data_IF_420313674397
#
_entry.id   IF_420313674397
#
_cell.length_a   1.000
_cell.length_b   1.000
_cell.length_c   1.000
_cell.angle_alpha   90.00
_cell.angle_beta   90.00
_cell.angle_gamma   90.00
#
_symmetry.space_group_name_H-M   'P 1'
#
loop_
_entity.id
_entity.type
_entity.pdbx_description
1 polymer ?
#
# COMPACT_ATOMS: atom_id res chain seq x y z
N UNK A 1 23.40 -14.31 0.73
CA UNK A 1 24.07 -12.31 0.46
C UNK A 1 23.22 -11.53 0.09
N UNK A 2 23.36 -10.43 1.52
CA UNK A 2 21.74 -9.75 1.72
C UNK A 2 21.63 -8.84 0.80
N UNK A 3 20.43 -8.39 0.12
CA UNK A 3 20.48 -7.94 -0.80
C UNK A 3 20.84 -6.31 -0.17
N UNK A 4 20.69 -5.24 -0.98
CA UNK A 4 21.03 -3.95 -0.92
C UNK A 4 20.12 -3.36 -0.75
N UNK A 5 19.52 -2.71 0.76
CA UNK A 5 18.69 -2.15 1.48
C UNK A 5 18.18 -1.17 0.78
N UNK A 6 16.85 -0.51 0.62
CA UNK A 6 16.26 0.89 -0.58
C UNK A 6 16.14 1.64 0.41
N UNK A 7 16.50 2.75 0.64
CA UNK A 7 15.72 4.18 1.12
C UNK A 7 14.88 4.49 0.54
N UNK A 8 14.22 4.83 1.27
CA UNK A 8 12.50 5.66 1.00
C UNK A 8 13.14 7.03 1.67
N UNK A 9 12.92 8.02 0.82
CA UNK A 9 13.57 9.35 0.66
C UNK A 9 12.47 10.28 0.98
N UNK A 10 11.55 9.90 0.48
CA UNK A 10 10.43 11.20 0.18
C UNK A 10 9.07 9.94 0.16
N UNK A 11 7.61 10.81 1.12
CA UNK A 11 6.70 9.64 0.70
C UNK A 11 5.72 11.10 0.60
N UNK A 12 4.62 10.36 -0.35
CA UNK A 12 3.44 11.65 -0.34
C UNK A 12 2.12 10.54 -0.47
N UNK A 13 1.23 11.14 0.73
CA UNK A 13 0.02 10.14 0.27
C UNK A 13 -2.02 11.11 0.38
N UNK A 14 -2.23 10.65 -0.47
CA UNK A 14 -3.61 11.58 -1.08
C UNK A 14 -4.85 10.35 -0.61
N UNK A 15 -5.56 10.46 0.53
CA UNK A 15 -6.75 9.90 1.19
C UNK A 15 -8.18 10.87 1.26
N UNK A 16 -8.93 10.13 1.73
CA UNK A 16 -10.37 11.06 2.02
C UNK A 16 -10.56 11.53 3.44
N UNK A 17 -9.23 11.22 4.37
CA UNK A 17 -8.75 12.31 5.75
C UNK A 17 -7.44 13.17 5.31
N UNK A 18 -7.06 13.17 4.36
CA UNK A 18 -5.72 14.07 4.19
C UNK A 18 -5.54 14.26 2.71
N UNK A 19 -4.81 15.20 2.16
CA UNK A 19 -4.31 15.80 0.83
C UNK A 19 -3.08 15.68 0.14
N UNK A 20 -2.20 15.47 1.61
CA UNK A 20 -0.80 15.24 1.60
C UNK A 20 -0.56 14.21 2.68
N UNK A 21 0.60 13.66 2.37
CA UNK A 21 1.28 12.70 3.76
C UNK A 21 1.26 13.63 5.10
N UNK A 22 1.56 14.71 5.05
CA UNK A 22 1.43 15.17 6.67
C UNK A 22 0.16 15.28 7.31
N UNK A 23 -0.79 15.72 6.09
CA UNK A 23 -2.35 15.32 6.67
C UNK A 23 -2.96 14.26 6.94
N UNK A 24 -2.60 13.63 6.12
CA UNK A 24 -2.86 12.01 5.79
C UNK A 24 -2.51 11.17 7.09
N UNK A 25 -0.86 11.56 8.06
CA UNK A 25 -0.44 10.84 8.61
C UNK A 25 -0.78 11.21 9.96
N UNK A 26 -1.04 12.92 9.70
CA UNK A 26 -1.34 13.38 11.35
C UNK A 26 -3.14 12.80 11.31
N UNK A 27 -3.78 12.79 10.28
CA UNK A 27 -5.62 12.25 10.65
C UNK A 27 -5.26 10.60 11.44
N UNK A 28 -4.31 9.96 10.23
CA UNK A 28 -4.43 8.71 10.57
C UNK A 28 -3.93 8.68 12.35
N UNK A 29 -2.83 9.05 12.68
CA UNK A 29 -2.41 9.19 13.71
C UNK A 29 -3.46 9.63 14.60
N UNK A 30 -4.32 10.51 14.60
CA UNK A 30 -5.51 10.84 15.12
C UNK A 30 -6.71 10.34 15.37
N UNK A 31 -6.68 8.67 14.94
CA UNK A 31 -7.25 7.94 14.43
C UNK A 31 -9.06 8.76 13.80
N UNK A 32 -8.58 9.82 12.98
CA UNK A 32 -9.42 10.39 12.62
C UNK A 32 -10.32 9.48 11.01
N UNK A 33 -11.61 9.42 11.42
CA UNK A 33 -12.25 8.28 10.20
C UNK A 33 -13.03 9.44 9.32
N UNK A 34 -13.28 8.99 8.44
CA UNK A 34 -14.18 10.31 7.38
C UNK A 34 -14.74 9.48 6.35
N UNK A 35 -16.11 8.92 6.80
CA UNK A 35 -16.24 7.92 5.60
C UNK A 35 -17.81 8.88 5.23
N UNK A 36 -18.16 8.62 3.87
CA UNK A 36 -19.40 9.31 3.57
C UNK A 36 -20.22 8.46 2.73
N UNK A 37 -21.67 8.66 2.87
CA UNK A 37 -22.70 8.07 1.71
C UNK A 37 -22.22 8.55 0.21
N UNK A 38 -21.89 6.97 -0.25
CA UNK A 38 -22.11 6.63 -1.91
C UNK A 38 -23.19 7.07 -2.62
N UNK A 39 -23.52 6.92 -3.96
CA UNK A 39 -24.72 6.97 -4.24
C UNK A 39 -25.41 5.28 -4.54
N UNK A 40 -24.45 4.21 -3.70
CA UNK A 40 -24.66 3.29 -4.09
C UNK A 40 -25.69 2.50 -2.85
N UNK A 41 -26.82 1.87 -2.72
CA UNK A 41 -27.41 1.19 -1.60
C UNK A 41 -27.33 -0.15 -1.51
N UNK A 42 -27.57 -0.72 0.11
CA UNK A 42 -27.43 -2.05 -0.18
C UNK A 42 -28.71 -3.01 -0.56
N UNK A 43 -28.61 -4.01 -0.26
CA UNK A 43 -30.01 -4.66 -0.68
C UNK A 43 -31.32 -4.16 0.26
N UNK A 44 -31.02 -3.72 1.28
CA UNK A 44 -31.87 -3.13 2.08
C UNK A 44 -32.51 -1.93 2.28
N UNK A 45 -31.99 -1.24 1.05
CA UNK A 45 -31.96 0.54 0.51
C UNK A 45 -31.10 1.54 1.65
N UNK A 46 -30.13 1.26 2.53
CA UNK A 46 -29.65 1.90 3.03
C UNK A 46 -28.17 2.37 2.16
N UNK A 47 -27.56 3.57 2.02
CA UNK A 47 -26.51 3.87 1.48
C UNK A 47 -25.08 3.37 2.03
N UNK A 48 -24.41 2.84 1.01
CA UNK A 48 -22.93 2.43 1.27
C UNK A 48 -22.16 3.10 1.62
N UNK A 49 -21.42 3.53 2.55
CA UNK A 49 -20.39 4.03 3.27
C UNK A 49 -18.87 3.79 2.60
N UNK A 50 -18.77 4.97 2.34
CA UNK A 50 -17.09 4.96 1.58
C UNK A 50 -16.27 6.06 1.97
N UNK A 51 -15.13 5.76 1.82
CA UNK A 51 -13.76 6.66 2.56
C UNK A 51 -13.14 7.48 0.80
N UNK A 52 -14.53 8.02 0.26
CA UNK A 52 -13.46 8.94 -1.16
C UNK A 52 -12.99 9.92 -0.80
N UNK A 53 -11.95 9.75 -1.78
CA UNK A 53 -10.92 11.45 -1.85
C UNK A 53 -12.11 12.24 -2.56
N UNK A 54 -11.74 13.39 -1.47
CA UNK A 54 -12.90 15.02 -1.84
C UNK A 54 -11.83 16.04 -2.89
N UNK A 55 -11.65 15.76 -4.02
CA UNK A 55 -10.89 16.59 -4.67
C UNK A 55 -11.50 17.77 -5.94
N UNK A 56 -12.80 18.05 -4.58
CA UNK A 56 -13.64 19.52 -4.89
C UNK A 56 -14.75 19.39 -6.09
N UNK A 57 -14.21 18.60 -7.64
CA UNK A 57 -14.85 18.44 -8.39
C UNK A 57 -15.35 16.97 -8.50
N UNK A 58 -17.02 16.49 -9.25
CA UNK A 58 -17.23 15.12 -9.29
C UNK A 58 -16.63 14.45 -10.09
N UNK A 59 -14.76 13.59 -10.21
CA UNK A 59 -14.46 13.35 -10.77
C UNK A 59 -14.64 11.66 -10.43
N UNK A 60 -14.67 10.99 -11.62
CA UNK A 60 -14.94 9.66 -11.28
C UNK A 60 -13.37 8.82 -12.61
N UNK A 61 -13.97 7.38 -12.05
CA UNK A 61 -13.32 6.48 -13.02
C UNK A 61 -11.66 6.86 -13.48
N UNK A 62 -10.90 6.60 -14.71
CA UNK A 62 -9.71 6.88 -14.91
C UNK A 62 -8.99 8.61 -14.85
N UNK A 63 -10.05 9.27 -15.22
CA UNK A 63 -10.30 10.56 -14.73
C UNK A 63 -9.75 11.06 -13.54
N UNK A 64 -10.21 10.28 -12.50
CA UNK A 64 -10.24 11.00 -11.24
C UNK A 64 -8.69 9.97 -10.45
N UNK A 65 -8.79 8.62 -11.14
CA UNK A 65 -7.28 7.67 -10.62
C UNK A 65 -6.10 8.57 -11.44
N UNK A 66 -6.04 9.35 -12.81
CA UNK A 66 -5.28 9.81 -13.26
C UNK A 66 -4.65 11.30 -12.45
N UNK A 67 -5.92 11.95 -11.47
CA UNK A 67 -5.45 13.18 -10.50
C UNK A 67 -4.99 12.52 -9.39
N UNK A 68 -5.24 11.82 -8.48
CA UNK A 68 -4.75 10.83 -7.50
C UNK A 68 -3.17 10.78 -7.56
N UNK A 69 -3.13 9.96 -8.51
CA UNK A 69 -1.76 9.72 -9.07
C UNK A 69 -0.72 10.47 -9.20
N UNK A 70 -1.56 11.82 -9.89
CA UNK A 70 -0.76 13.11 -10.26
C UNK A 70 -0.56 13.89 -9.12
N UNK A 71 -1.11 14.04 -7.95
CA UNK A 71 -1.52 14.43 -6.56
C UNK A 71 0.03 13.83 -5.98
N UNK A 72 -0.10 12.47 -5.86
CA UNK A 72 0.58 11.71 -5.44
C UNK A 72 2.34 11.65 -5.72
N UNK A 73 2.75 12.04 -7.10
CA UNK A 73 3.46 11.97 -7.42
C UNK A 73 4.05 13.35 -7.21
N UNK A 74 3.87 14.36 -7.47
CA UNK A 74 3.91 15.75 -7.35
C UNK A 74 4.28 16.07 -6.38
N UNK A 75 3.88 15.26 -5.00
CA UNK A 75 3.84 15.76 -3.86
C UNK A 75 5.10 15.22 -3.34
N UNK A 76 5.87 14.07 -4.07
CA UNK A 76 6.88 13.17 -3.54
C UNK A 76 7.93 13.68 -4.76
N UNK A 77 7.80 14.16 -5.79
CA UNK A 77 8.99 15.00 -6.18
C UNK A 77 8.66 16.29 -6.26
N UNK A 78 8.18 16.87 -5.13
CA UNK A 78 8.71 18.59 -4.61
C UNK A 78 9.51 19.17 -4.57
N UNK A 79 10.79 18.35 -4.33
CA UNK A 79 11.95 18.98 -4.21
C UNK A 79 13.03 18.33 -5.77
N UNK A 80 12.45 17.57 -6.25
CA UNK A 80 13.48 17.23 -7.58
C UNK A 80 12.91 17.93 -8.35
N UNK A 81 14.34 18.90 -9.35
CA UNK A 81 13.95 19.63 -10.23
C UNK A 81 12.90 18.78 -11.37
N UNK A 82 12.37 19.65 -12.24
CA UNK A 82 11.58 18.98 -13.30
C UNK A 82 11.81 18.34 -14.51
N UNK A 83 13.32 19.01 -14.61
CA UNK A 83 14.37 18.48 -15.37
C UNK A 83 15.02 17.11 -15.36
N UNK A 84 15.31 16.36 -14.20
CA UNK A 84 15.50 15.26 -14.17
C UNK A 84 14.53 14.35 -13.71
N UNK A 85 13.14 14.84 -14.17
CA UNK A 85 11.94 13.62 -13.96
C UNK A 85 12.16 12.82 -15.16
N UNK A 86 12.61 12.89 -16.38
CA UNK A 86 12.87 11.93 -17.65
C UNK A 86 13.98 10.75 -17.36
N UNK A 87 14.59 11.03 -16.30
CA UNK A 87 15.51 10.60 -15.67
C UNK A 87 14.85 8.82 -15.08
N UNK A 88 13.88 9.36 -14.24
CA UNK A 88 13.02 8.75 -13.21
C UNK A 88 12.61 8.15 -13.81
N UNK A 89 12.59 6.39 -13.69
CA UNK A 89 11.79 5.61 -13.48
C UNK A 89 10.27 5.63 -12.54
N UNK A 90 9.28 5.81 -12.97
CA UNK A 90 8.15 5.63 -12.20
C UNK A 90 7.04 4.25 -12.01
N UNK A 91 7.20 3.45 -11.18
CA UNK A 91 6.58 1.71 -11.02
C UNK A 91 4.94 2.32 -10.41
N UNK A 92 3.83 2.36 -11.62
CA UNK A 92 2.72 2.43 -11.18
C UNK A 92 1.69 1.40 -10.42
N UNK A 93 1.87 1.45 -9.80
CA UNK A 93 0.84 0.15 -8.76
C UNK A 93 -0.16 0.77 -9.23
N UNK A 94 -1.33 -0.39 -9.81
CA UNK A 94 -2.76 -0.10 -9.67
C UNK A 94 -3.61 -1.96 -9.59
N UNK A 95 -4.52 -1.72 -9.37
CA UNK A 95 -5.76 -3.01 -9.43
C UNK A 95 -5.15 -4.30 -10.00
N UNK A 96 -5.38 -5.27 -9.73
CA UNK A 96 -5.33 -6.39 -10.31
C UNK A 96 -6.11 -6.79 -11.77
N UNK A 97 -5.02 -7.50 -12.62
CA UNK A 97 -6.36 -7.87 -14.10
C UNK A 97 -7.91 -7.89 -13.42
N UNK A 98 -7.95 -9.23 -12.83
CA UNK A 98 -9.02 -10.13 -12.36
C UNK A 98 -10.14 -9.45 -10.66
N UNK A 99 -9.53 -7.98 -10.96
CA UNK A 99 -10.42 -7.46 -9.84
C UNK A 99 -11.54 -7.09 -10.55
N UNK A 100 -12.77 -7.25 -9.88
CA UNK A 100 -14.42 -7.64 -10.35
C UNK A 100 -14.33 -5.97 -10.61
N UNK A 101 -15.12 -5.48 -11.42
CA UNK A 101 -15.40 -4.08 -11.91
C UNK A 101 -13.78 -3.30 -11.86
N UNK A 102 -12.94 -3.55 -12.80
CA UNK A 102 -11.40 -3.25 -12.64
C UNK A 102 -11.82 -2.01 -13.41
N UNK A 103 -11.13 -0.45 -13.53
CA UNK A 103 -10.86 0.19 -14.08
C UNK A 103 -10.76 0.17 -15.67
N UNK A 104 -10.80 0.38 -17.08
CA UNK A 104 -10.47 0.15 -17.98
C UNK A 104 -9.91 1.67 -18.26
N UNK A 105 -8.61 1.19 -18.69
CA UNK A 105 -7.64 2.26 -19.09
C UNK A 105 -6.45 2.13 -18.48
N UNK A 106 -6.15 1.33 -17.16
CA UNK A 106 -4.98 1.48 -15.93
C UNK A 106 -3.74 1.15 -17.19
N UNK A 107 -3.55 0.15 -17.78
CA UNK A 107 -2.43 -0.53 -18.74
C UNK A 107 -1.91 0.39 -19.53
N UNK A 108 -2.41 1.00 -20.59
CA UNK A 108 -2.48 1.87 -21.64
C UNK A 108 -2.86 3.01 -21.55
N UNK A 109 -3.48 4.03 -21.04
CA UNK A 109 -3.85 4.92 -20.60
C UNK A 109 -3.61 6.07 -19.36
N UNK A 110 -3.67 5.39 -18.35
CA UNK A 110 -3.63 5.79 -17.38
C UNK A 110 -1.95 6.72 -17.08
N UNK A 111 -0.92 5.96 -17.51
CA UNK A 111 0.27 6.59 -17.07
C UNK A 111 0.61 7.88 -18.21
N UNK A 112 -0.31 7.98 -19.61
CA UNK A 112 -0.29 9.01 -20.23
C UNK A 112 -1.24 10.54 -19.41
N UNK A 113 -2.21 9.84 -18.90
CA UNK A 113 -3.05 10.71 -18.52
C UNK A 113 -2.08 11.23 -17.11
N UNK A 114 -1.58 10.87 -16.52
CA UNK A 114 -0.98 11.58 -15.60
C UNK A 114 0.35 12.12 -15.56
N UNK A 115 1.31 11.97 -17.15
CA UNK A 115 2.14 12.64 -17.44
C UNK A 115 1.61 14.12 -18.16
N UNK A 116 0.27 13.81 -18.74
CA UNK A 116 -0.66 14.82 -19.42
C UNK A 116 -0.94 15.98 -18.01
N UNK A 117 -1.30 15.45 -17.02
CA UNK A 117 -1.93 16.33 -15.76
C UNK A 117 -0.48 16.88 -15.15
N UNK A 118 0.75 16.19 -15.09
CA UNK A 118 2.13 16.90 -14.76
C UNK A 118 2.81 17.55 -15.55
N UNK A 119 2.24 17.33 -16.82
CA UNK A 119 3.33 18.18 -17.88
C UNK A 119 4.23 18.20 -17.58
N UNK A 120 5.07 16.56 -17.71
CA UNK A 120 6.15 16.37 -17.25
C UNK A 120 6.83 14.05 -18.06
N UNK A 121 7.33 14.18 -18.58
CA UNK A 121 7.48 12.70 -18.75
C UNK A 121 8.17 11.85 -17.91
N UNK A 122 8.86 10.95 -17.58
CA UNK A 122 9.26 9.93 -17.42
C UNK A 122 10.06 9.20 -17.79
N UNK A 123 10.85 8.35 -17.12
CA UNK A 123 12.02 8.01 -18.11
C UNK A 123 10.99 6.50 -18.50
N UNK A 124 11.83 6.10 -19.83
CA UNK A 124 11.20 4.74 -19.97
C UNK A 124 10.92 3.16 -19.88
N UNK A 125 12.16 3.58 -18.62
CA UNK A 125 11.80 2.22 -17.75
C UNK A 125 10.29 2.46 -16.51
N UNK A 126 9.68 3.23 -16.91
CA UNK A 126 8.45 3.08 -16.07
C UNK A 126 7.55 2.04 -15.96
N UNK A 127 6.80 1.88 -15.79
CA UNK A 127 6.13 0.44 -16.09
C UNK A 127 4.51 0.80 -14.89
N UNK A 128 3.22 0.48 -15.45
CA UNK A 128 2.08 -0.67 -14.72
C UNK A 128 2.83 -1.68 -13.38
N UNK A 129 2.53 -1.67 -12.69
CA UNK A 129 2.13 -2.63 -11.66
C UNK A 129 0.48 -3.40 -11.51
N UNK A 130 0.12 -4.05 -12.09
CA UNK A 130 -0.54 -4.30 -12.02
C UNK A 130 -0.93 -5.77 -10.84
N UNK A 131 -0.71 -5.53 -9.67
CA UNK A 131 -0.93 -6.47 -8.90
C UNK A 131 -1.77 -6.11 -7.86
N UNK A 132 -2.42 -4.79 -7.33
CA UNK A 132 -3.44 -4.94 -5.97
C UNK A 132 -2.66 -4.55 -4.81
N UNK A 133 -3.79 -5.13 -3.94
CA UNK A 133 -2.72 -4.92 -2.85
C UNK A 133 -1.56 -5.36 -2.53
N UNK A 134 -0.62 -6.36 -3.31
CA UNK A 134 0.26 -6.57 -3.54
C UNK A 134 1.42 -6.09 -4.50
N UNK A 135 1.17 -5.09 -4.75
CA UNK A 135 1.82 -4.12 -5.92
C UNK A 135 3.02 -3.50 -5.29
N UNK A 136 2.84 -3.04 -4.43
CA UNK A 136 3.97 -2.44 -3.56
C UNK A 136 4.96 -2.79 -3.42
N UNK A 137 5.04 -4.48 -2.52
CA UNK A 137 6.51 -5.00 -2.57
C UNK A 137 6.62 -5.36 -4.14
N UNK A 138 5.74 -5.87 -4.76
CA UNK A 138 6.80 -6.44 -5.91
C UNK A 138 7.27 -4.71 -6.89
N UNK A 139 6.72 -3.63 -6.29
CA UNK A 139 7.47 -2.52 -7.52
C UNK A 139 8.73 -1.98 -6.29
N UNK A 140 8.87 -2.27 -4.70
CA UNK A 140 9.96 -2.54 -3.95
C UNK A 140 10.93 -3.30 -5.02
N UNK A 141 11.29 -4.66 -5.06
CA UNK A 141 11.79 -5.55 -5.45
C UNK A 141 11.57 -5.11 -6.93
N UNK A 142 11.17 -4.64 -7.84
CA UNK A 142 11.61 -4.17 -9.15
C UNK A 142 12.35 -3.00 -9.21
N UNK A 143 12.49 -2.11 -7.82
CA UNK A 143 13.04 -0.37 -8.05
C UNK A 143 14.41 -1.22 -7.50
N UNK A 144 14.07 -2.17 -6.38
CA UNK A 144 15.65 -2.16 -6.15
C UNK A 144 16.69 -2.94 -7.53
N UNK A 145 16.23 -3.73 -8.42
CA UNK A 145 16.63 -4.25 -9.39
C UNK A 145 16.81 -3.34 -10.40
N UNK A 146 16.21 -2.05 -10.51
CA UNK A 146 16.39 -0.80 -11.49
C UNK A 146 17.99 0.29 -10.92
N UNK A 147 17.46 0.02 -9.43
CA UNK A 147 18.40 0.73 -8.47
C UNK A 147 20.25 0.28 -8.52
N UNK A 148 20.29 -1.18 -9.42
CA UNK A 148 21.42 -2.04 -9.33
C UNK A 148 22.15 -1.21 -10.89
N UNK A 149 21.22 -0.54 -11.81
CA UNK A 149 22.06 0.03 -12.84
C UNK A 149 22.69 1.23 -12.25
N UNK A 150 23.93 1.84 -12.14
CA UNK A 150 24.32 3.01 -11.77
C UNK A 150 23.54 4.32 -12.17
N UNK A 151 23.34 3.92 -13.44
CA UNK A 151 22.66 5.07 -14.14
C UNK A 151 21.29 5.70 -13.46
N UNK A 152 20.87 4.57 -12.73
CA UNK A 152 19.49 4.61 -12.15
C UNK A 152 19.93 5.10 -10.60
N UNK A 153 19.52 6.94 -10.19
CA UNK A 153 20.03 6.93 -8.69
C UNK A 153 18.63 7.30 -7.85
N UNK A 154 17.39 7.09 -8.67
CA UNK A 154 16.19 7.50 -7.76
C UNK A 154 15.46 6.57 -8.61
N UNK A 155 13.89 5.81 -8.02
CA UNK A 155 12.56 5.49 -8.76
C UNK A 155 11.99 5.92 -7.59
N UNK A 156 10.42 6.07 -8.51
CA UNK A 156 9.01 6.23 -7.81
C UNK A 156 8.52 5.04 -7.96
N UNK A 157 8.26 4.38 -6.77
CA UNK A 157 7.01 3.80 -6.38
C UNK A 157 5.60 4.66 -6.17
N UNK A 158 4.74 4.65 -7.57
CA UNK A 158 3.53 5.14 -7.02
C UNK A 158 2.44 4.08 -6.85
N UNK A 159 1.18 4.46 -6.04
CA UNK A 159 -0.17 3.71 -6.51
C UNK A 159 -1.21 4.63 -6.06
N UNK A 160 -2.22 3.99 -7.28
CA UNK A 160 -3.43 4.76 -6.80
C UNK A 160 -5.11 3.26 -6.81
N UNK A 161 -5.85 3.72 -6.42
CA UNK A 161 -6.70 2.73 -6.60
C UNK A 161 -8.13 3.60 -6.29
N UNK A 162 -9.81 2.84 -6.60
CA UNK A 162 -10.88 3.37 -6.20
C UNK A 162 -11.35 2.48 -6.08
N UNK A 163 -12.31 1.89 -5.13
CA UNK A 163 -13.44 0.55 -4.96
C UNK A 163 -14.74 1.51 -5.18
N UNK A 164 -14.48 2.27 -5.08
CA UNK A 164 -15.94 3.43 -5.54
C UNK A 164 -16.53 3.78 -7.01
N UNK A 165 -16.81 2.35 -7.35
CA UNK A 165 -17.81 2.17 -8.63
C UNK A 165 -18.38 0.76 -8.46
N UNK A 166 -19.92 1.14 -9.03
CA UNK A 166 -20.81 0.12 -8.73
C UNK A 166 -20.34 -1.19 -9.66
N UNK A 167 -19.98 -1.41 -10.55
CA UNK A 167 -19.51 -2.60 -11.12
C UNK A 167 -18.74 -3.77 -10.21
N UNK A 168 -17.47 -2.74 -9.34
CA UNK A 168 -16.86 -3.58 -8.23
C UNK A 168 -17.85 -3.53 -7.32
N UNK A 169 -18.47 -2.64 -6.32
CA UNK A 169 -19.20 -2.69 -5.43
C UNK A 169 -20.18 -3.53 -5.61
N UNK A 170 -20.85 -3.92 -6.65
CA UNK A 170 -22.23 -5.27 -6.88
C UNK A 170 -21.40 -6.39 -6.43
N UNK A 171 -20.13 -6.51 -6.60
CA UNK A 171 -20.01 -8.04 -6.57
C UNK A 171 -19.48 -8.12 -5.24
N UNK A 172 -18.51 -7.13 -4.39
CA UNK A 172 -18.59 -7.48 -3.17
C UNK A 172 -19.30 -7.56 -2.08
N UNK A 173 -20.67 -6.30 -2.64
CA UNK A 173 -22.38 -6.75 -1.79
C UNK A 173 -22.44 -7.92 -1.45
N UNK A 174 -22.50 -8.26 -3.48
CA UNK A 174 -22.96 -9.87 -3.71
C UNK A 174 -22.78 -11.11 -2.76
N UNK A 175 -21.16 -10.57 -2.41
CA UNK A 175 -20.43 -11.45 -1.96
C UNK A 175 -20.32 -11.18 -0.64
N UNK A 176 -21.00 -10.66 -0.01
CA UNK A 176 -21.07 -10.47 1.98
C UNK A 176 -19.78 -9.69 2.14
N UNK A 177 -19.09 -9.15 1.10
CA UNK A 177 -17.26 -8.58 1.39
C UNK A 177 -18.13 -6.83 1.69
N UNK A 178 -18.76 -6.44 1.93
CA UNK A 178 -18.61 -5.17 2.33
C UNK A 178 -19.37 -5.01 3.72
N UNK A 179 -18.82 -4.00 4.33
CA UNK A 179 -19.38 -3.18 5.52
C UNK A 179 -20.33 -2.91 5.78
N UNK A 180 -21.85 -3.09 5.82
CA UNK A 180 -23.28 -2.99 5.97
C UNK A 180 -23.45 -2.94 7.57
N UNK A 181 -25.43 -2.34 7.43
CA UNK A 181 -25.85 -2.43 8.68
C UNK A 181 -25.90 -4.15 9.41
N UNK A 182 -25.94 -5.12 8.39
CA UNK A 182 -26.18 -6.33 8.57
C UNK A 182 -24.58 -7.35 8.22
N UNK A 183 -24.02 -6.57 8.12
CA UNK A 183 -22.71 -7.55 7.68
C UNK A 183 -21.37 -6.47 8.19
N UNK A 184 -21.17 -7.45 9.52
CA UNK A 184 -20.10 -6.45 10.53
C UNK A 184 -18.49 -7.22 10.19
N UNK A 185 -18.61 -8.45 8.87
CA UNK A 185 -17.51 -8.94 9.08
C UNK A 185 -17.04 -8.20 7.08
N UNK A 186 -17.31 -7.01 7.05
CA UNK A 186 -17.32 -6.64 6.18
C UNK A 186 -16.04 -5.21 5.86
N UNK A 187 -15.80 -5.17 4.78
CA UNK A 187 -14.51 -3.80 4.51
C UNK A 187 -15.49 -2.50 4.56
N UNK A 188 -14.87 -1.65 4.52
CA UNK A 188 -15.36 -0.53 3.75
C UNK A 188 -14.76 0.02 2.60
N UNK A 189 -15.38 0.13 1.78
CA UNK A 189 -14.47 0.43 0.49
C UNK A 189 -13.88 2.07 0.69
N UNK A 190 -12.76 2.19 -0.27
CA UNK A 190 -12.24 3.51 0.14
C UNK A 190 -11.53 3.92 -1.32
N UNK A 191 -10.65 5.43 -1.46
CA UNK A 191 -9.87 5.39 -2.51
C UNK A 191 -8.54 6.83 -2.15
N UNK A 192 -7.37 5.96 -2.64
CA UNK A 192 -6.29 6.59 -2.19
C UNK A 192 -5.64 6.84 -3.39
N UNK A 193 -4.29 7.63 -3.34
CA UNK A 193 -3.12 7.27 -3.85
C UNK A 193 -1.85 7.38 -2.82
N UNK A 194 -0.82 7.62 -3.34
CA UNK A 194 0.42 7.43 -2.54
C UNK A 194 1.41 7.77 -3.31
N UNK A 195 3.04 7.61 -2.92
CA UNK A 195 4.16 7.53 -3.89
C UNK A 195 5.20 7.72 -2.75
N UNK A 196 6.32 7.29 -2.73
CA UNK A 196 7.64 7.25 -2.49
C UNK A 196 8.56 7.22 -3.33
N UNK A 197 9.90 8.00 -3.13
CA UNK A 197 11.18 8.10 -3.87
C UNK A 197 12.01 7.18 -2.91
N UNK A 198 12.12 6.38 -4.04
CA UNK A 198 13.45 4.96 -3.42
C UNK A 198 14.73 6.06 -3.76
N UNK A 199 15.86 5.38 -3.35
CA UNK A 199 17.16 5.70 -4.02
C UNK A 199 18.41 4.26 -3.26
N UNK A 200 19.35 4.14 -2.98
CA UNK A 200 20.45 3.79 -2.51
C UNK A 200 20.69 4.69 -1.21
N UNK A 201 20.66 3.62 -0.12
CA UNK A 201 20.35 4.36 1.22
C UNK A 201 21.85 5.61 1.63
N UNK A 202 21.40 6.49 2.39
CA UNK A 202 22.34 7.64 2.45
C UNK A 202 22.52 7.50 4.04
N UNK A 203 23.60 8.52 4.32
CA UNK A 203 23.85 8.64 5.95
C UNK A 203 22.52 9.33 6.82
N UNK A 204 21.45 9.99 5.99
CA UNK A 204 20.79 10.42 6.44
C UNK A 204 19.27 10.03 7.73
N UNK A 205 19.16 10.67 8.17
CA UNK A 205 17.69 9.59 9.29
C UNK A 205 16.66 9.31 8.07
N UNK A 206 16.36 8.12 7.82
CA UNK A 206 15.43 7.56 6.61
C UNK A 206 15.15 5.89 7.00
N UNK A 207 14.00 6.02 6.35
CA UNK A 207 13.35 4.58 6.19
C UNK A 207 14.22 3.61 5.07
N UNK A 208 14.06 2.37 5.60
CA UNK A 208 14.91 1.94 4.54
C UNK A 208 14.03 0.68 4.09
N UNK A 209 13.64 -0.20 3.74
CA UNK A 209 12.95 -1.41 3.26
C UNK A 209 14.36 -2.35 2.80
N UNK A 210 14.67 -3.22 3.89
CA UNK A 210 15.94 -4.22 3.94
C UNK A 210 15.15 -5.50 3.80
N UNK A 211 14.48 -5.68 3.60
CA UNK A 211 14.22 -7.05 2.68
C UNK A 211 12.88 -7.17 2.37
N UNK A 212 12.40 -8.02 1.41
CA UNK A 212 11.16 -8.42 0.94
C UNK A 212 10.90 -10.04 0.78
N UNK A 213 9.60 -10.30 0.62
CA UNK A 213 9.48 -11.97 0.52
C UNK A 213 8.28 -11.41 0.01
N UNK A 214 8.19 -13.07 -0.81
CA UNK A 214 6.43 -13.67 -1.76
C UNK A 214 6.00 -14.59 -1.01
N UNK A 215 5.04 -15.02 -1.30
CA UNK A 215 4.20 -16.37 -1.01
C UNK A 215 2.82 -16.21 -1.53
N UNK A 216 2.37 -17.60 -1.91
CA UNK A 216 0.90 -18.25 -2.31
C UNK A 216 0.46 -18.57 -1.22
N UNK A 217 -0.77 -18.42 -0.75
CA UNK A 217 -1.97 -18.87 0.58
C UNK A 217 -2.23 -19.81 -0.75
N UNK A 218 -2.56 -20.97 -0.94
CA UNK A 218 -3.71 -21.78 -1.74
C UNK A 218 -4.91 -22.18 -1.17
N UNK A 219 -5.07 -21.81 0.85
CA UNK A 219 -6.65 -21.79 0.78
C UNK A 219 -7.06 -20.09 0.86
N UNK A 220 -7.34 -19.50 -0.99
CA UNK A 220 -7.23 -18.03 -1.06
C UNK A 220 -9.29 -18.28 -0.89
N UNK A 221 -9.34 -17.06 -0.48
CA UNK A 221 -11.13 -16.52 -0.22
C UNK A 221 -12.16 -17.56 -1.28
N UNK A 222 -11.99 -17.87 -2.18
CA UNK A 222 -12.77 -18.99 -3.00
C UNK A 222 -12.33 -20.35 -3.00
N UNK A 223 -11.34 -20.22 -2.17
CA UNK A 223 -10.82 -21.71 -2.18
C UNK A 223 -11.36 -22.50 -1.17
N UNK A 224 -11.94 -23.96 -1.55
CA UNK A 224 -12.39 -24.85 -0.26
C UNK A 224 -11.11 -25.77 0.26
N UNK A 225 -10.36 -24.53 1.01
CA UNK A 225 -8.92 -25.66 1.80
C UNK A 225 -9.51 -24.66 3.12
N UNK A 226 -9.00 -25.36 4.14
CA UNK A 226 -8.94 -24.54 5.80
C UNK A 226 -7.57 -23.94 5.98
N UNK A 227 -8.07 -22.37 5.89
CA UNK A 227 -6.85 -21.27 5.71
C UNK A 227 -5.99 -22.06 7.40
N UNK A 228 -4.56 -22.06 6.53
CA UNK A 228 -3.40 -21.93 7.82
C UNK A 228 -2.49 -20.73 7.42
N UNK A 229 -2.32 -19.79 6.46
CA UNK A 229 -1.73 -18.98 7.12
C UNK A 229 -0.11 -19.43 6.22
N UNK A 230 -0.10 -20.40 5.19
CA UNK A 230 1.31 -20.87 5.10
C UNK A 230 1.60 -19.91 4.25
N UNK A 231 1.27 -19.33 3.11
CA UNK A 231 1.76 -18.54 1.80
C UNK A 231 2.20 -17.11 2.80
N UNK A 232 1.24 -17.02 3.67
CA UNK A 232 1.67 -15.28 4.29
C UNK A 232 2.99 -15.65 5.56
N UNK A 233 3.35 -16.63 6.05
CA UNK A 233 4.26 -17.29 6.82
C UNK A 233 5.43 -17.56 6.00
N UNK A 234 5.07 -17.87 4.56
CA UNK A 234 6.52 -18.33 4.07
C UNK A 234 6.98 -16.37 3.25
N UNK A 235 5.93 -16.23 2.81
CA UNK A 235 6.26 -14.53 2.54
C UNK A 235 7.30 -13.70 3.41
N UNK A 236 6.46 -14.24 4.91
CA UNK A 236 7.29 -13.54 6.28
C UNK A 236 8.69 -13.94 6.25
N UNK A 237 9.09 -14.83 6.27
CA UNK A 237 10.19 -15.76 6.57
C UNK A 237 11.02 -15.12 5.15
N UNK A 238 10.79 -15.12 4.15
CA UNK A 238 11.55 -14.65 2.93
C UNK A 238 11.97 -13.61 3.41
N UNK A 239 11.05 -12.31 3.56
CA UNK A 239 11.35 -11.54 3.76
C UNK A 239 12.43 -11.02 5.02
N UNK A 240 12.17 -11.57 6.16
CA UNK A 240 13.20 -11.66 7.29
C UNK A 240 14.81 -12.29 7.24
N UNK A 241 14.51 -13.20 6.22
CA UNK A 241 16.02 -13.70 5.59
C UNK A 241 16.45 -13.11 4.94
N UNK A 242 16.20 -11.93 3.28
CA UNK A 242 16.27 -11.10 2.73
C UNK A 242 17.13 -9.74 3.75
N UNK A 243 16.42 -9.68 5.05
CA UNK A 243 17.06 -8.55 5.67
C UNK A 243 17.97 -9.01 6.58
N UNK A 244 18.30 -10.44 6.76
CA UNK A 244 19.15 -11.25 7.85
C UNK A 244 18.30 -10.79 9.45
N UNK A 245 17.24 -10.73 9.77
CA UNK A 245 16.34 -10.42 10.84
C UNK A 245 15.72 -11.66 11.36
N UNK A 246 15.23 -11.61 12.83
CA UNK A 246 14.34 -12.99 13.23
C UNK A 246 12.83 -11.96 13.34
N UNK A 247 11.92 -12.54 13.56
CA UNK A 247 10.77 -12.15 14.09
C UNK A 247 10.82 -11.37 15.01
N UNK A 248 10.96 -11.70 16.09
CA UNK A 248 11.17 -11.25 17.39
C UNK A 248 12.35 -9.75 17.77
N UNK A 249 12.86 -9.90 16.83
CA UNK A 249 13.88 -8.68 16.52
C UNK A 249 13.22 -7.30 16.38
N UNK A 250 12.05 -7.39 15.39
CA UNK A 250 11.30 -6.56 15.45
C UNK A 250 10.06 -5.50 16.31
N UNK A 251 9.39 -4.37 16.17
CA UNK A 251 9.00 -3.79 17.31
C UNK A 251 7.34 -3.78 17.11
N UNK A 252 6.57 -3.91 15.86
CA UNK A 252 5.87 -3.75 15.35
C UNK A 252 5.45 -4.47 14.36
N UNK A 253 3.73 -4.25 13.74
CA UNK A 253 3.55 -4.73 12.80
C UNK A 253 2.86 -4.08 11.65
N UNK A 254 2.73 -3.65 10.37
CA UNK A 254 1.95 -3.29 9.68
C UNK A 254 1.11 -3.88 8.62
N UNK A 255 0.10 -3.60 8.18
CA UNK A 255 -0.82 -4.21 7.23
C UNK A 255 -2.17 -3.73 7.02
N UNK A 256 -2.09 -4.30 5.19
CA UNK A 256 -3.05 -3.70 4.34
C UNK A 256 -4.35 -4.73 4.82
N UNK A 257 -4.94 -5.17 6.14
CA UNK A 257 -6.08 -5.57 6.62
C UNK A 257 -7.11 -4.19 6.71
N UNK A 258 -8.50 -4.17 6.11
CA UNK A 258 -9.21 -3.38 6.46
C UNK A 258 -10.96 -3.89 6.68
N UNK A 259 -11.09 -5.02 7.16
CA UNK A 259 -12.11 -5.18 8.16
C UNK A 259 -12.18 -6.74 7.83
N UNK A 260 -12.40 -7.45 6.65
CA UNK A 260 -12.59 -9.21 6.70
C UNK A 260 -11.77 -10.03 7.79
N UNK A 261 -12.66 -11.13 8.63
CA UNK A 261 -11.94 -11.67 9.57
C UNK A 261 -11.17 -12.48 9.05
N UNK A 262 -11.66 -12.94 7.54
CA UNK A 262 -10.65 -14.11 6.92
C UNK A 262 -9.19 -13.77 6.82
N UNK A 263 -8.72 -12.48 6.78
CA UNK A 263 -7.10 -11.77 6.41
C UNK A 263 -6.55 -11.56 8.03
N UNK A 264 -7.54 -11.01 8.82
CA UNK A 264 -6.97 -11.23 10.20
C UNK A 264 -6.76 -12.52 10.52
N UNK A 265 -7.10 -13.59 10.63
CA UNK A 265 -7.09 -14.81 10.97
C UNK A 265 -6.08 -15.54 10.36
N UNK A 266 -5.68 -15.36 8.80
CA UNK A 266 -4.52 -15.36 8.42
C UNK A 266 -3.34 -14.66 9.23
N UNK A 267 -3.37 -13.16 9.27
CA UNK A 267 -2.33 -12.35 9.89
C UNK A 267 -2.02 -13.42 11.15
N UNK A 268 -2.93 -13.58 12.12
CA UNK A 268 -3.06 -13.86 13.29
C UNK A 268 -2.01 -15.69 13.22
N UNK A 269 -2.41 -16.45 12.14
CA UNK A 269 -2.00 -17.69 12.20
C UNK A 269 -0.70 -17.62 11.46
N UNK A 270 -0.25 -17.01 10.80
CA UNK A 270 1.18 -16.63 10.44
C UNK A 270 1.88 -15.79 11.21
N UNK A 271 1.63 -15.17 12.54
CA UNK A 271 2.25 -15.02 13.37
C UNK A 271 2.41 -15.44 14.32
N UNK A 272 1.69 -16.59 14.60
CA UNK A 272 2.00 -18.04 15.79
C UNK A 272 2.76 -18.68 14.80
N UNK A 273 3.22 -18.67 13.81
CA UNK A 273 4.17 -19.52 13.13
C UNK A 273 5.56 -18.95 12.77
N UNK A 274 5.74 -17.55 13.16
CA UNK A 274 6.93 -17.16 12.65
C UNK A 274 7.45 -16.49 13.84
N UNK A 275 6.96 -15.68 14.94
CA UNK A 275 6.92 -15.47 15.78
C UNK A 275 7.45 -16.53 17.15
N UNK A 276 8.46 -16.87 17.22
CA UNK A 276 8.84 -18.27 18.03
C UNK A 276 9.49 -17.81 19.29
N UNK A 277 9.99 -16.36 19.78
CA UNK A 277 10.09 -16.25 21.15
C UNK A 277 8.85 -15.28 21.75
N UNK A 278 8.68 -15.24 22.86
CA UNK A 278 8.11 -13.98 23.41
C UNK A 278 8.29 -12.70 23.03
N UNK A 279 7.42 -12.11 22.63
CA UNK A 279 7.29 -10.35 22.47
C UNK A 279 5.76 -9.94 23.10
N UNK A 280 6.20 -9.43 24.30
CA UNK A 280 4.73 -8.81 25.38
C UNK A 280 4.11 -7.98 24.40
N UNK A 281 4.50 -6.82 23.76
CA UNK A 281 4.04 -6.02 22.80
C UNK A 281 4.62 -6.25 21.63
N UNK A 282 3.48 -6.68 21.03
CA UNK A 282 3.37 -6.83 19.49
C UNK A 282 2.43 -5.79 18.52
N UNK A 283 2.44 -4.59 18.24
CA UNK A 283 0.97 -4.18 17.74
C UNK A 283 1.00 -4.68 16.13
N UNK A 284 0.37 -4.16 15.56
CA UNK A 284 -0.56 -4.41 14.53
C UNK A 284 -1.42 -3.02 13.85
N UNK A 285 -0.73 -2.20 13.24
CA UNK A 285 -1.44 -1.44 12.70
C UNK A 285 -1.42 -1.64 11.64
N UNK A 286 -2.76 -0.68 10.88
CA UNK A 286 -3.46 -0.92 9.38
C UNK A 286 -4.31 0.36 9.34
N UNK A 287 -3.55 1.06 8.19
CA UNK A 287 -4.48 2.20 8.31
C UNK A 287 -5.59 2.73 7.24
N UNK A 288 -6.07 0.93 6.98
CA UNK A 288 -7.51 1.41 6.26
C UNK A 288 -8.45 1.43 7.60
N UNK A 289 -8.07 1.24 8.84
CA UNK A 289 -8.85 1.87 9.93
C UNK A 289 -9.41 3.41 9.74
N UNK A 290 -8.82 3.80 8.97
CA UNK A 290 -9.49 5.41 8.87
C UNK A 290 -9.34 6.04 7.36
N UNK A 291 -9.22 4.95 6.07
CA UNK A 291 -9.23 5.58 4.83
C UNK A 291 -9.84 4.50 4.27
N UNK A 292 -10.40 2.60 4.91
CA UNK A 292 -11.16 1.99 4.22
C UNK A 292 -9.98 1.10 3.35
N UNK A 293 -10.64 0.25 2.87
CA UNK A 293 -9.97 -0.62 1.80
C UNK A 293 -9.44 0.12 0.48
N UNK A 294 -8.45 0.62 0.04
CA UNK A 294 -8.08 1.31 -0.58
C UNK A 294 -6.82 0.69 -1.97
N UNK A 295 -7.15 -0.41 -2.16
CA UNK A 295 -6.86 -1.13 -3.13
C UNK A 295 -5.23 -1.35 -3.14
N UNK A 296 -4.64 -1.20 -4.08
CA UNK A 296 -3.19 -1.03 -4.63
C UNK A 296 -2.58 0.37 -4.20
N UNK A 297 -3.24 1.21 -3.80
CA UNK A 297 -2.67 2.48 -2.64
C UNK A 297 -2.11 1.86 -1.13
N UNK A 298 -3.19 0.97 -1.11
CA UNK A 298 -2.96 0.50 0.77
C UNK A 298 -1.29 0.45 0.86
N UNK A 299 -0.57 -0.15 0.38
CA UNK A 299 0.82 -0.46 0.66
C UNK A 299 1.55 0.88 1.26
N UNK A 300 1.45 2.10 -0.17
CA UNK A 300 1.95 3.05 0.32
C UNK A 300 1.31 4.14 1.09
N UNK A 301 0.33 4.10 1.26
CA UNK A 301 -0.63 4.06 3.26
C UNK A 301 0.72 3.99 4.21
N UNK A 302 0.60 2.43 4.28
CA UNK A 302 2.00 1.94 5.04
C UNK A 302 3.16 2.67 5.11
N UNK A 303 3.61 2.50 4.29
CA UNK A 303 5.00 3.26 3.78
C UNK A 303 4.96 4.66 4.45
N UNK A 304 4.14 5.61 4.13
CA UNK A 304 3.87 7.02 4.48
C UNK A 304 3.49 7.20 5.97
N UNK A 305 2.51 6.49 6.66
CA UNK A 305 2.62 6.28 8.04
C UNK A 305 3.76 6.04 8.78
N UNK A 306 4.19 4.57 8.47
CA UNK A 306 5.47 4.36 9.50
C UNK A 306 6.59 5.53 9.40
N UNK A 307 6.73 5.89 7.90
CA UNK A 307 7.99 7.35 7.52
C UNK A 307 7.57 8.32 8.79
N UNK A 308 6.47 9.00 8.61
CA UNK A 308 5.84 10.03 9.71
C UNK A 308 6.11 9.41 11.20
N UNK A 309 5.37 8.38 11.46
CA UNK A 309 5.71 7.34 12.64
C UNK A 309 7.29 7.38 13.17
N UNK A 310 8.03 6.83 12.75
CA UNK A 310 9.25 7.13 12.98
C UNK A 310 10.11 8.60 13.11
N UNK A 311 10.21 9.76 12.00
CA UNK A 311 10.45 10.87 12.02
C UNK A 311 10.02 11.35 13.21
N UNK A 312 8.68 11.38 13.36
CA UNK A 312 8.28 12.18 14.47
C UNK A 312 7.80 11.26 16.18
N UNK A 313 8.86 10.21 15.89
CA UNK A 313 8.94 9.55 17.21
C UNK A 313 8.07 9.01 18.11
N UNK A 314 6.99 8.55 17.16
CA UNK A 314 6.08 7.67 18.31
C UNK A 314 5.76 6.76 17.14
N UNK A 315 6.86 6.04 16.59
CA UNK A 315 6.64 4.13 16.17
C UNK A 315 7.08 3.62 17.38
N UNK A 316 6.71 2.33 17.64
CA UNK A 316 6.85 1.59 18.93
C UNK A 316 8.48 1.04 18.72
N UNK A 317 9.11 1.18 17.17
CA UNK A 317 10.51 0.97 17.44
C UNK A 317 11.13 1.46 16.06
N UNK A 318 12.17 1.03 15.28
CA UNK A 318 13.33 1.30 14.18
C UNK A 318 12.81 -0.19 13.18
N UNK A 319 13.42 -1.10 14.12
CA UNK A 319 12.51 -2.18 12.74
C UNK A 319 10.95 -2.90 13.30
N UNK A 320 10.59 -3.16 12.16
CA UNK A 320 8.87 -3.35 12.03
C UNK A 320 9.06 -4.24 10.26
N UNK A 321 8.44 -4.86 10.46
CA UNK A 321 7.42 -5.85 9.06
C UNK A 321 6.00 -5.18 8.92
N UNK A 322 5.90 -4.90 7.47
CA UNK A 322 5.32 -4.94 6.63
C UNK A 322 4.34 -6.33 5.65
N UNK A 323 3.09 -6.26 5.81
CA UNK A 323 2.56 -7.47 4.82
C UNK A 323 1.36 -7.00 4.31
N UNK A 324 0.66 -7.99 3.25
CA UNK A 324 0.10 -8.08 2.13
C UNK A 324 -0.59 -8.90 1.72
N UNK A 325 -1.93 -9.07 1.53
CA UNK A 325 -2.80 -10.23 0.96
C UNK A 325 -3.40 -9.82 -0.19
N UNK A 326 -3.90 -10.93 -1.31
CA UNK A 326 -5.00 -10.32 -1.79
C UNK A 326 -5.62 -11.48 -2.09
N UNK A 327 -6.94 -11.46 -3.14
CA UNK A 327 -8.11 -12.55 -3.16
C UNK A 327 -7.11 -13.51 -3.92
N UNK A 328 -6.53 -13.20 -4.76
CA UNK A 328 -6.13 -14.62 -6.05
C UNK A 328 -4.65 -15.47 -5.22
N UNK A 329 -4.46 -15.29 -3.79
CA UNK A 329 -3.64 -16.19 -2.62
C UNK A 329 -2.67 -15.14 -2.48
N UNK A 330 -2.18 -14.34 -3.28
CA UNK A 330 -0.79 -13.75 -3.12
C UNK A 330 -0.20 -13.34 -1.80
N UNK A 331 0.67 -13.16 -1.55
CA UNK A 331 0.96 -12.98 -0.59
C UNK A 331 2.45 -12.12 -0.60
N UNK A 332 2.72 -10.93 0.31
CA UNK A 332 4.33 -10.26 0.39
C UNK A 332 4.44 -9.52 1.67
N UNK A 333 5.59 -9.60 2.01
CA UNK A 333 6.18 -9.13 3.12
C UNK A 333 7.39 -8.21 3.16
N UNK A 334 7.37 -7.14 3.99
CA UNK A 334 9.00 -6.32 3.89
C UNK A 334 9.19 -6.29 5.14
N UNK A 335 10.57 -6.28 5.26
CA UNK A 335 11.13 -5.60 7.04
C UNK A 335 11.81 -4.19 6.37
N UNK A 336 11.30 -3.44 7.03
CA UNK A 336 11.53 -2.08 7.38
C UNK A 336 12.16 -1.55 8.44
N UNK A 337 13.15 -0.69 8.31
CA UNK A 337 14.28 0.10 9.35
C UNK A 337 14.62 1.20 8.96
N UNK A 338 14.09 2.07 9.97
CA UNK A 338 14.28 3.87 10.56
C UNK A 338 15.96 3.96 10.78
N UNK A 339 16.82 3.76 9.87
CA UNK A 339 18.06 4.04 10.12
C UNK A 339 18.19 5.72 10.70
N UNK A 340 18.77 5.95 12.28
CA UNK A 340 18.95 6.91 12.63
C UNK A 340 20.39 7.43 12.04
N UNK A 341 20.96 9.23 11.62
CA UNK A 341 21.71 9.18 11.85
C UNK A 341 23.23 9.00 12.92
N UNK A 342 23.99 8.06 12.88
CA UNK A 342 24.77 8.08 13.90
C UNK A 342 25.43 9.83 14.51
N UNK A 343 25.01 9.88 15.76
CA UNK A 343 25.27 11.19 16.56
C UNK A 343 26.64 11.04 16.20
#
# INVERSE_FOLDING_TARGET
MTASPLAIRRTALITSVGLDAPSSCAAIRAKLTNPTETRFVDDEGAWLMAHAVPLGESWSGLAKLARLAALAIDECLVDVPRDQWPQIPVLLCVAEHDRPGRQGGLDDRLFAEVERLLGAQFSDRSAIVAHGRVATPIALATARQLLADPLVTQVVVAGVDSLLSWPTLSVYLKADRLLTPINSNGFMPGEAAGAVLLGAPSAHAELRCTGVGFGIEPAHLDADLPLRGNGLAAAIELALDDAGRQMHELQFRMTDLSGEQYYFKESALALGRTLRQLTPEFELWHPAESTGETGAASGLAMLAVADAACRKGYAPGPDFIAHWANDSGRRAAAVLQFARHPA
#
